data_IF_872581073137
#
_entry.id   IF_872581073137
#
_cell.length_a   1.000
_cell.length_b   1.000
_cell.length_c   1.000
_cell.angle_alpha   90.00
_cell.angle_beta   90.00
_cell.angle_gamma   90.00
#
_symmetry.space_group_name_H-M   'P 1'
#
loop_
_entity.id
_entity.type
_entity.pdbx_description
1 polymer ?
#
# COMPACT_ATOMS: atom_id res chain seq x y z
N UNK A 1 -25.98 -7.43 -0.77
CA UNK A 1 -25.53 -6.49 -1.92
C UNK A 1 -23.88 -6.83 -1.58
N UNK A 2 -23.27 -6.98 -2.86
CA UNK A 2 -22.06 -7.63 -3.23
C UNK A 2 -20.99 -6.32 -3.37
N UNK A 3 -21.57 -4.82 -3.32
CA UNK A 3 -21.17 -3.89 -3.22
C UNK A 3 -20.72 -3.33 -1.75
N UNK A 4 -22.06 -3.33 -1.29
CA UNK A 4 -22.20 -3.13 0.18
C UNK A 4 -21.31 -3.76 1.26
N UNK A 5 -21.24 -5.09 0.77
CA UNK A 5 -20.24 -5.97 1.54
C UNK A 5 -18.70 -5.44 1.64
N UNK A 6 -18.30 -5.13 -0.01
CA UNK A 6 -16.80 -4.15 -0.12
C UNK A 6 -16.41 -2.96 0.50
N UNK A 7 -17.76 -2.39 0.70
CA UNK A 7 -17.69 -1.12 1.21
C UNK A 7 -17.11 -1.22 3.13
N UNK A 8 -17.85 -2.25 3.61
CA UNK A 8 -18.13 -2.76 4.95
C UNK A 8 -16.40 -3.02 4.78
N UNK A 9 -15.48 -3.79 4.16
CA UNK A 9 -14.53 -4.60 4.19
C UNK A 9 -13.51 -3.65 4.32
N UNK A 10 -13.46 -2.38 3.56
CA UNK A 10 -12.97 -1.27 3.58
C UNK A 10 -13.31 -0.06 4.48
N UNK A 11 -14.16 -0.28 5.71
CA UNK A 11 -14.17 0.55 6.45
C UNK A 11 -15.62 2.00 5.83
N UNK A 12 -16.37 2.11 4.80
CA UNK A 12 -16.85 2.37 4.61
C UNK A 12 -18.62 2.35 4.66
N UNK A 13 -19.33 3.35 5.38
CA UNK A 13 -20.30 2.88 6.02
C UNK A 13 -21.39 2.93 4.20
N UNK A 14 -22.35 1.53 4.23
CA UNK A 14 -22.92 0.90 3.21
C UNK A 14 -23.90 1.93 2.61
N UNK A 15 -24.28 3.18 4.13
CA UNK A 15 -25.31 4.09 3.34
C UNK A 15 -24.63 5.04 2.19
N UNK A 16 -23.69 5.16 2.17
CA UNK A 16 -22.86 6.04 1.50
C UNK A 16 -22.19 5.34 0.01
N UNK A 17 -23.27 4.48 -0.70
CA UNK A 17 -23.25 3.65 -1.51
C UNK A 17 -23.74 4.54 -3.01
N UNK A 18 -24.44 5.21 -2.88
CA UNK A 18 -24.93 6.18 -3.65
C UNK A 18 -24.07 7.53 -4.25
N UNK A 19 -23.32 7.89 -2.85
CA UNK A 19 -22.52 9.15 -2.71
C UNK A 19 -21.75 8.93 -4.16
N UNK A 20 -21.06 10.09 -4.47
CA UNK A 20 -20.19 10.44 -5.57
C UNK A 20 -18.74 9.93 -5.00
N UNK A 21 -18.35 9.93 -5.71
CA UNK A 21 -16.54 9.57 -4.98
C UNK A 21 -15.60 10.88 -4.86
N UNK A 22 -16.66 11.88 -5.64
CA UNK A 22 -15.56 13.42 -5.09
C UNK A 22 -16.29 14.45 -3.85
N UNK A 23 -17.34 13.19 -3.07
CA UNK A 23 -17.75 14.01 -1.82
C UNK A 23 -16.86 13.37 -0.66
N UNK A 24 -15.98 12.47 -1.02
CA UNK A 24 -15.48 11.28 0.01
C UNK A 24 -14.07 12.08 0.47
N UNK A 25 -13.39 11.71 1.57
CA UNK A 25 -12.45 12.56 1.92
C UNK A 25 -10.94 11.63 0.91
N UNK A 26 -10.25 11.69 0.63
CA UNK A 26 -8.96 11.46 0.87
C UNK A 26 -8.46 10.15 0.98
N UNK A 27 -8.59 9.80 1.73
CA UNK A 27 -8.58 8.23 2.50
C UNK A 27 -10.04 7.28 2.28
N UNK A 28 -11.07 8.02 1.92
CA UNK A 28 -12.32 7.62 1.57
C UNK A 28 -12.40 6.99 0.51
N UNK A 29 -11.61 7.68 -0.67
CA UNK A 29 -11.24 7.56 -1.59
C UNK A 29 -10.80 6.54 -2.25
N UNK A 30 -9.54 6.09 -1.40
CA UNK A 30 -8.02 5.30 -1.62
C UNK A 30 -8.87 4.25 -1.11
N UNK A 31 -9.74 3.68 0.14
CA UNK A 31 -10.52 2.89 0.53
C UNK A 31 -11.35 2.17 -0.65
N UNK A 32 -12.17 2.84 -0.96
CA UNK A 32 -13.07 3.39 -2.03
C UNK A 32 -12.09 1.86 -3.39
N UNK A 33 -10.94 2.70 -3.69
CA UNK A 33 -10.49 2.10 -5.07
C UNK A 33 -10.01 0.78 -4.70
N UNK A 34 -9.74 0.44 -3.35
CA UNK A 34 -9.30 -0.75 -3.30
C UNK A 34 -10.47 -1.94 -2.84
N UNK A 35 -11.73 -1.54 -2.57
CA UNK A 35 -12.76 -2.13 -2.84
C UNK A 35 -12.99 -2.50 -3.91
N UNK A 36 -12.75 -1.56 -4.94
CA UNK A 36 -13.00 -1.74 -6.36
C UNK A 36 -12.45 -3.02 -6.95
N UNK A 37 -10.80 -2.53 -7.00
CA UNK A 37 -10.13 -3.64 -7.17
C UNK A 37 -10.36 -5.05 -6.31
N UNK A 38 -11.26 -5.20 -5.19
CA UNK A 38 -11.20 -6.55 -4.60
C UNK A 38 -12.37 -7.00 -5.06
N UNK A 39 -13.47 -6.41 -5.76
CA UNK A 39 -15.13 -6.94 -6.23
C UNK A 39 -14.71 -8.32 -7.03
N UNK A 40 -13.47 -8.25 -7.56
CA UNK A 40 -13.27 -9.59 -8.60
C UNK A 40 -12.86 -10.41 -8.30
N UNK A 41 -12.61 -10.39 -6.91
CA UNK A 41 -11.73 -11.02 -5.64
C UNK A 41 -10.51 -11.30 -6.74
N UNK A 42 -9.58 -10.93 -6.88
CA UNK A 42 -7.79 -11.28 -7.48
C UNK A 42 -7.20 -11.87 -6.56
N UNK A 43 -6.14 -12.63 -7.16
CA UNK A 43 -4.87 -13.18 -6.12
C UNK A 43 -3.87 -12.23 -6.00
N UNK A 44 -4.37 -11.55 -7.13
CA UNK A 44 -3.04 -10.37 -7.14
C UNK A 44 -3.44 -9.25 -7.21
N UNK A 45 -2.56 -8.07 -6.05
CA UNK A 45 -3.04 -7.09 -6.46
C UNK A 45 -1.65 -6.00 -6.78
N UNK A 46 -1.87 -5.22 -7.88
CA UNK A 46 -1.00 -3.91 -8.15
C UNK A 46 -1.34 -2.56 -7.43
N UNK A 47 -0.80 -2.37 -6.50
CA UNK A 47 -0.61 -0.81 -5.78
C UNK A 47 0.34 -0.01 -6.00
N UNK A 48 0.18 1.05 -6.70
CA UNK A 48 1.16 2.50 -6.51
C UNK A 48 1.07 3.59 -5.97
N UNK A 49 1.57 4.03 -5.16
CA UNK A 49 1.66 5.00 -4.15
C UNK A 49 0.25 4.86 -3.63
N UNK A 50 -0.50 3.89 -2.63
CA UNK A 50 -1.58 3.91 -2.47
C UNK A 50 -1.93 4.76 -1.52
N UNK A 51 -0.95 5.73 -0.80
CA UNK A 51 -0.74 6.14 0.54
C UNK A 51 -0.56 7.76 0.00
N UNK A 52 -0.36 8.39 -1.43
CA UNK A 52 0.08 9.38 -1.59
C UNK A 52 -0.99 10.87 -1.32
N UNK A 53 -0.16 11.97 -1.06
CA UNK A 53 -0.99 12.88 -1.07
C UNK A 53 -1.91 12.76 0.56
N UNK A 54 -1.67 11.90 1.40
CA UNK A 54 -2.29 11.38 2.76
C UNK A 54 -2.00 12.20 3.68
N UNK A 55 -2.63 12.30 4.76
CA UNK A 55 -1.80 12.93 5.94
C UNK A 55 -1.33 11.44 6.79
N UNK A 56 -0.60 11.60 8.06
CA UNK A 56 0.11 10.91 8.64
C UNK A 56 -0.95 9.74 9.04
N UNK A 57 -2.02 10.76 10.00
CA UNK A 57 -2.88 9.46 10.81
C UNK A 57 -3.83 8.58 9.86
N UNK A 58 -4.65 9.44 8.56
CA UNK A 58 -4.68 9.08 7.51
C UNK A 58 -4.05 7.64 6.69
N UNK A 59 -2.60 7.76 6.39
CA UNK A 59 -2.21 6.56 6.06
C UNK A 59 -2.06 5.68 6.76
N UNK A 60 -1.70 5.72 8.28
CA UNK A 60 -1.12 4.95 9.24
C UNK A 60 -2.88 3.64 8.95
N UNK A 61 -4.38 4.50 8.95
CA UNK A 61 -5.36 3.33 8.91
C UNK A 61 -5.69 2.83 7.96
N UNK A 62 -4.86 3.33 6.79
CA UNK A 62 -5.07 3.20 5.39
C UNK A 62 -4.09 1.50 5.45
N UNK A 63 -3.01 2.05 5.53
CA UNK A 63 -1.92 0.73 5.52
C UNK A 63 -2.30 -0.52 6.78
N UNK A 64 -3.00 0.02 7.90
CA UNK A 64 -3.29 -1.42 8.95
C UNK A 64 -4.46 -1.95 8.10
N UNK A 65 -5.34 -1.27 7.44
CA UNK A 65 -6.20 -2.04 6.81
C UNK A 65 -5.83 -3.00 5.43
N UNK A 66 -5.16 -2.42 4.52
CA UNK A 66 -4.24 -3.17 3.34
C UNK A 66 -3.66 -4.42 3.86
N UNK A 67 -3.17 -4.54 5.42
CA UNK A 67 -2.28 -5.20 6.08
C UNK A 67 -3.17 -6.17 6.41
N UNK A 68 -4.27 -5.71 7.31
CA UNK A 68 -5.41 -6.72 7.00
C UNK A 68 -6.08 -8.32 6.12
N UNK A 69 -6.15 -6.99 5.16
CA UNK A 69 -6.75 -7.39 4.04
C UNK A 69 -6.43 -8.80 3.19
N UNK A 70 -5.05 -8.37 3.45
CA UNK A 70 -4.18 -9.01 2.48
C UNK A 70 -3.67 -10.31 3.33
N UNK A 71 -3.81 -10.28 4.31
CA UNK A 71 -3.97 -11.79 5.24
C UNK A 71 -5.14 -12.66 5.54
N UNK A 72 -6.60 -11.88 5.63
CA UNK A 72 -8.07 -12.17 5.25
C UNK A 72 -8.34 -12.90 4.26
N UNK A 73 -7.84 -12.30 2.86
CA UNK A 73 -8.26 -12.67 1.97
C UNK A 73 -7.32 -13.21 1.20
N UNK A 74 -5.90 -13.80 1.66
CA UNK A 74 -4.90 -14.37 1.09
C UNK A 74 -4.15 -13.48 0.02
N UNK A 75 -3.97 -12.41 -0.09
CA UNK A 75 -3.75 -12.07 -1.27
C UNK A 75 -2.28 -11.99 -1.36
N UNK A 76 -1.49 -11.72 -2.72
CA UNK A 76 -0.49 -11.56 -3.12
C UNK A 76 -0.57 -9.60 -3.19
N UNK A 77 0.30 -8.80 -3.18
CA UNK A 77 0.34 -7.55 -3.11
C UNK A 77 2.03 -7.52 -3.80
N UNK A 78 2.02 -6.36 -4.69
CA UNK A 78 2.81 -5.32 -5.22
C UNK A 78 2.47 -4.06 -4.98
N UNK A 79 3.70 -3.77 -3.90
CA UNK A 79 3.38 -2.75 -3.87
C UNK A 79 4.34 -1.72 -4.38
N UNK A 80 3.87 -0.45 -5.02
CA UNK A 80 4.95 0.45 -5.91
C UNK A 80 5.23 2.10 -4.57
N UNK A 81 6.07 1.67 -3.95
CA UNK A 81 6.62 3.04 -3.28
C UNK A 81 7.50 3.56 -3.30
N UNK A 82 8.09 5.27 -2.64
CA UNK A 82 8.83 5.58 -2.81
C UNK A 82 9.34 6.08 -1.16
N UNK A 83 7.93 5.34 -0.22
CA UNK A 83 8.37 5.88 1.07
C UNK A 83 8.85 4.50 1.97
N UNK A 84 10.03 4.59 2.56
CA UNK A 84 10.60 3.68 3.39
C UNK A 84 9.83 2.69 4.32
N UNK A 85 9.65 3.78 5.03
CA UNK A 85 8.47 3.60 6.08
C UNK A 85 7.48 2.66 5.46
N UNK A 86 6.65 2.97 5.03
CA UNK A 86 5.43 2.09 4.26
C UNK A 86 6.24 0.94 3.87
N UNK A 87 7.27 0.58 3.09
CA UNK A 87 7.63 -0.77 2.75
C UNK A 87 8.00 -1.27 3.72
N UNK A 88 8.64 -0.86 4.94
CA UNK A 88 9.18 -1.47 6.37
C UNK A 88 7.58 -2.07 6.94
N UNK A 89 6.79 -1.45 6.85
CA UNK A 89 5.71 -1.80 7.45
C UNK A 89 4.65 -2.95 6.92
N UNK A 90 4.71 -2.82 5.35
CA UNK A 90 3.82 -3.49 4.58
C UNK A 90 4.58 -4.41 4.04
N UNK A 91 5.34 -4.42 3.30
CA UNK A 91 6.21 -5.75 2.51
C UNK A 91 7.25 -6.33 3.04
N UNK A 92 7.44 -7.73 3.17
CA UNK A 92 8.05 -9.07 3.18
C UNK A 92 9.13 -8.84 3.00
N UNK A 93 9.33 -8.56 1.60
CA UNK A 93 10.44 -8.49 0.53
C UNK A 93 10.38 -7.22 -0.19
N UNK A 94 11.52 -6.59 -0.61
CA UNK A 94 12.03 -5.53 -1.43
C UNK A 94 12.20 -5.74 -2.78
N UNK A 95 12.23 -5.42 -3.66
CA UNK A 95 12.72 -5.28 -5.08
C UNK A 95 13.32 -3.50 -4.82
N UNK A 96 14.29 -3.01 -5.26
CA UNK A 96 14.93 -1.77 -5.20
C UNK A 96 15.25 -1.52 -6.71
N UNK A 97 14.19 -0.66 -7.43
CA UNK A 97 14.33 -0.59 -8.96
C UNK A 97 15.16 0.97 -8.96
N UNK A 98 15.89 0.96 -9.84
CA UNK A 98 16.43 2.32 -10.74
C UNK A 98 16.51 2.09 -12.41
N UNK A 99 15.87 2.88 -13.21
CA UNK A 99 16.12 2.77 -14.77
C UNK A 99 15.60 1.83 -15.15
N UNK A 100 14.61 1.00 -14.56
CA UNK A 100 13.65 -0.20 -15.26
C UNK A 100 14.41 -0.98 -14.74
N UNK A 101 15.33 -0.85 -14.11
CA UNK A 101 16.28 -2.62 -13.53
C UNK A 101 16.06 -2.52 -11.92
N UNK A 102 15.98 -3.99 -11.90
CA UNK A 102 15.89 -4.32 -10.09
C UNK A 102 17.50 -4.60 -9.84
N UNK A 103 18.01 -3.67 -8.79
CA UNK A 103 19.65 -3.65 -8.45
C UNK A 103 19.33 -4.54 -7.04
N UNK A 104 18.25 -4.20 -5.93
CA UNK A 104 18.73 -4.83 -5.12
C UNK A 104 17.43 -5.52 -4.88
N UNK A 105 17.29 -7.21 -4.30
CA UNK A 105 16.53 -7.79 -3.66
C UNK A 105 16.58 -8.22 -2.48
N UNK A 106 15.88 -8.99 -1.67
CA UNK A 106 15.64 -9.28 -0.62
C UNK A 106 14.76 -9.19 0.66
N UNK A 107 14.34 -9.82 1.85
CA UNK A 107 13.72 -9.32 2.97
C UNK A 107 13.87 -8.14 3.17
N UNK A 108 12.40 -7.39 3.14
CA UNK A 108 12.83 -5.91 3.53
C UNK A 108 13.87 -5.64 4.93
N UNK A 109 13.58 -6.45 5.97
CA UNK A 109 14.89 -5.62 6.86
C UNK A 109 15.92 -5.90 6.47
N UNK A 110 16.32 -7.12 5.80
CA UNK A 110 17.89 -7.31 5.19
C UNK A 110 18.20 -5.75 4.54
N UNK A 111 17.22 -5.68 3.83
CA UNK A 111 17.80 -4.43 2.44
C UNK A 111 17.49 -3.17 2.86
N UNK A 112 16.82 -3.13 3.98
CA UNK A 112 16.78 -1.89 4.68
C UNK A 112 17.89 -1.40 5.75
N UNK A 113 18.21 -2.72 6.61
CA UNK A 113 19.04 -2.31 7.66
C UNK A 113 20.73 -2.97 7.02
N UNK A 114 20.60 -3.78 6.27
CA UNK A 114 22.06 -4.11 5.47
C UNK A 114 22.04 -3.89 4.02
N UNK A 115 21.45 -3.04 3.33
CA UNK A 115 21.48 -2.83 1.81
C UNK A 115 23.26 -3.14 1.16
N UNK A 116 22.99 -3.80 -0.06
CA UNK A 116 24.01 -4.16 -0.27
C UNK A 116 24.40 -3.06 -1.74
N UNK A 117 23.55 -2.65 -2.14
CA UNK A 117 23.99 -2.02 -3.56
C UNK A 117 24.06 -0.23 -3.29
N UNK A 118 24.92 0.37 -3.72
CA UNK A 118 25.40 1.52 -3.82
C UNK A 118 23.84 3.00 -3.82
N UNK A 119 23.06 2.29 -5.13
CA UNK A 119 21.84 3.17 -4.87
C UNK A 119 20.76 2.75 -3.59
N UNK A 120 20.99 1.46 -3.31
CA UNK A 120 20.20 1.25 -2.12
C UNK A 120 20.51 1.96 -0.47
N UNK A 121 21.75 1.79 -1.13
CA UNK A 121 22.81 2.63 0.73
C UNK A 121 22.58 4.56 0.47
N UNK A 122 22.27 4.49 -0.66
CA UNK A 122 21.58 6.02 -0.88
C UNK A 122 20.11 6.50 -0.39
N UNK A 123 19.47 5.43 -1.11
CA UNK A 123 17.57 5.26 -0.70
C UNK A 123 17.49 5.78 1.52
N UNK A 124 18.32 4.55 1.39
CA UNK A 124 18.23 4.17 3.03
C UNK A 124 19.25 5.72 4.01
N UNK A 125 19.91 5.94 3.57
CA UNK A 125 20.63 7.42 4.04
C UNK A 125 19.78 8.75 3.96
N UNK A 126 19.44 8.52 2.74
CA UNK A 126 18.14 9.65 2.66
C UNK A 126 16.82 9.85 3.47
N UNK A 127 16.47 8.91 4.06
CA UNK A 127 15.46 8.72 5.07
C UNK A 127 16.17 9.12 6.52
N UNK A 128 17.27 8.41 6.93
CA UNK A 128 17.94 8.74 8.21
C UNK A 128 18.56 10.54 8.23
N UNK A 129 18.50 11.22 7.13
CA UNK A 129 18.55 12.80 7.12
C UNK A 129 17.50 13.59 7.54
N UNK A 130 16.22 12.83 7.48
CA UNK A 130 15.46 13.22 7.73
C UNK A 130 14.19 13.18 8.71
#
# INVERSE_FOLDING_TARGET
>A
ATAEKWLQEVEIPPSRIDDLPTTFSGGMQQRLQIARNLVTQPKLVFMDEPTGGLDVSVQARLLDLLRGLAVELNLAVVLVTHDLGVARLLANRLLVMKQGQVVESGLTDRVLDDPHHPYTQLLVSSVLQN
#
